data_IF_017771201872
#
_entry.id   IF_017771201872
#
_cell.length_a   1.000
_cell.length_b   1.000
_cell.length_c   1.000
_cell.angle_alpha   90.00
_cell.angle_beta   90.00
_cell.angle_gamma   90.00
#
_symmetry.space_group_name_H-M   'P 1'
#
loop_
_entity.id
_entity.type
_entity.pdbx_description
1 polymer ?
#
# COMPACT_ATOMS: atom_id res chain seq x y z
N UNK A 1 -14.06 -15.85 -8.98
CA UNK A 1 -13.05 -15.08 -7.87
C UNK A 1 -12.52 -14.77 -6.17
N UNK A 2 -12.47 -15.59 -5.66
CA UNK A 2 -12.72 -15.18 -4.20
C UNK A 2 -12.66 -14.10 -3.49
N UNK A 3 -12.92 -13.19 -3.93
CA UNK A 3 -13.50 -12.28 -3.09
C UNK A 3 -12.23 -10.89 -3.10
N UNK A 4 -11.35 -11.48 -3.92
CA UNK A 4 -10.36 -10.48 -3.71
C UNK A 4 -10.41 -9.48 -4.74
N UNK A 5 -9.74 -8.13 -4.27
CA UNK A 5 -9.85 -6.40 -5.57
C UNK A 5 -8.84 -7.03 -6.02
N UNK A 6 -9.27 -7.34 -7.70
CA UNK A 6 -8.82 -7.07 -9.15
C UNK A 6 -8.50 -6.01 -9.36
N UNK A 7 -9.31 -4.92 -9.19
CA UNK A 7 -9.54 -3.70 -9.71
C UNK A 7 -10.28 -2.70 -8.41
N UNK A 8 -9.43 -1.49 -9.12
CA UNK A 8 -9.84 -0.19 -8.04
C UNK A 8 -10.13 1.06 -9.09
N UNK A 9 -11.52 1.51 -8.82
CA UNK A 9 -11.42 3.40 -9.42
C UNK A 9 -11.27 4.37 -8.49
N UNK A 10 -10.62 5.06 -8.75
CA UNK A 10 -10.07 6.13 -7.83
C UNK A 10 -10.81 7.61 -8.17
N UNK A 11 -10.60 8.00 -7.54
CA UNK A 11 -11.40 9.68 -7.12
C UNK A 11 -10.88 10.41 -8.20
N UNK A 12 -9.68 10.51 -8.56
CA UNK A 12 -9.31 11.05 -9.97
C UNK A 12 -9.87 10.90 -11.10
N UNK A 13 -10.93 9.57 -11.01
CA UNK A 13 -11.44 9.21 -12.18
C UNK A 13 -10.64 8.06 -13.16
N UNK A 14 -9.41 8.23 -12.71
CA UNK A 14 -8.59 7.13 -12.53
C UNK A 14 -8.80 5.58 -12.01
N UNK A 15 -8.21 4.27 -12.27
CA UNK A 15 -8.21 3.13 -12.10
C UNK A 15 -7.06 2.76 -11.21
N UNK A 16 -6.66 1.56 -10.49
CA UNK A 16 -5.87 0.88 -10.32
C UNK A 16 -5.92 -0.50 -10.62
N UNK A 17 -5.34 -1.30 -11.59
CA UNK A 17 -5.30 -2.95 -11.57
C UNK A 17 -4.27 -3.79 -10.56
N UNK A 18 -5.07 -4.70 -10.33
CA UNK A 18 -3.97 -5.57 -9.62
C UNK A 18 -3.77 -7.23 -9.73
N UNK A 19 -2.43 -7.40 -9.98
CA UNK A 19 -2.28 -8.32 -10.17
C UNK A 19 -1.78 -9.26 -8.75
N UNK A 20 -2.76 -10.65 -8.89
CA UNK A 20 -2.62 -11.60 -7.68
C UNK A 20 -2.19 -12.82 -8.20
N UNK A 21 -1.48 -13.26 -7.07
CA UNK A 21 -0.50 -14.68 -7.07
C UNK A 21 -0.91 -15.79 -6.06
N UNK A 22 -1.39 -16.63 -6.32
CA UNK A 22 -1.22 -17.48 -5.08
C UNK A 22 -2.32 -16.82 -3.74
N UNK A 23 -2.92 -15.66 -4.19
CA UNK A 23 -3.95 -14.73 -3.27
C UNK A 23 -2.63 -13.93 -3.06
N UNK A 24 -1.89 -13.16 -3.18
CA UNK A 24 -0.82 -12.44 -2.72
C UNK A 24 -1.10 -11.75 -4.04
N UNK A 25 -1.30 -10.32 -3.82
CA UNK A 25 -0.93 -9.03 -4.63
C UNK A 25 0.09 -8.43 -5.05
N UNK A 26 0.91 -9.41 -6.19
CA UNK A 26 2.20 -9.38 -6.63
C UNK A 26 2.92 -7.85 -7.24
N UNK A 27 1.57 -7.21 -7.71
CA UNK A 27 1.92 -5.81 -8.95
C UNK A 27 0.45 -4.79 -8.79
N UNK A 28 0.18 -4.06 -9.24
CA UNK A 28 0.12 -3.63 -9.40
C UNK A 28 0.02 -2.03 -10.79
N UNK A 29 -1.12 -1.98 -11.39
CA UNK A 29 -0.64 -0.85 -12.50
C UNK A 29 -1.85 -0.10 -12.55
N UNK A 30 -1.46 2.03 -12.45
CA UNK A 30 -2.35 2.88 -11.99
C UNK A 30 -2.40 3.41 -13.77
N UNK A 31 -3.51 3.96 -13.80
CA UNK A 31 -4.28 4.21 -14.76
C UNK A 31 -4.78 5.73 -14.97
N UNK A 32 -4.35 6.96 -15.50
CA UNK A 32 -5.17 8.22 -16.16
C UNK A 32 -6.71 7.57 -15.93
N UNK A 33 -7.96 8.80 -15.83
CA UNK A 33 -8.69 8.92 -16.52
C UNK A 33 -9.10 8.62 -17.87
N UNK A 34 -8.14 8.84 -18.56
CA UNK A 34 -8.15 8.53 -20.30
C UNK A 34 -7.37 7.27 -20.73
N UNK A 35 -7.06 6.20 -19.85
CA UNK A 35 -6.44 5.10 -19.59
C UNK A 35 -5.35 4.76 -20.01
N UNK A 36 -4.34 5.84 -20.36
CA UNK A 36 -3.28 5.79 -20.33
C UNK A 36 -2.75 5.20 -18.72
N UNK A 37 -1.37 4.48 -19.15
CA UNK A 37 -0.48 3.88 -18.18
C UNK A 37 0.34 5.23 -17.21
N UNK A 38 -0.39 5.14 -15.72
CA UNK A 38 0.81 6.27 -14.99
C UNK A 38 2.09 5.86 -14.16
N UNK A 39 1.74 4.40 -13.98
CA UNK A 39 3.07 3.88 -13.06
C UNK A 39 3.04 2.37 -13.13
N UNK A 40 3.34 1.30 -12.77
CA UNK A 40 3.50 -0.20 -12.58
C UNK A 40 4.67 -0.06 -11.10
N UNK A 41 3.99 -0.67 -9.99
CA UNK A 41 4.54 -1.05 -8.64
C UNK A 41 4.36 -2.53 -9.37
N UNK A 42 5.86 -3.56 -8.77
CA UNK A 42 5.67 -4.73 -8.56
C UNK A 42 6.39 -5.06 -6.65
N UNK A 43 6.01 -5.52 -6.10
CA UNK A 43 6.04 -5.65 -4.57
C UNK A 43 7.13 -6.45 -4.27
N UNK A 44 7.43 -6.17 -3.35
CA UNK A 44 8.65 -7.13 -2.46
C UNK A 44 8.40 -7.24 -1.31
N UNK A 45 8.33 -8.71 -0.93
CA UNK A 45 7.62 -9.71 0.08
C UNK A 45 8.70 -10.52 0.66
N UNK A 46 8.97 -10.42 1.86
CA UNK A 46 9.63 -11.57 3.02
C UNK A 46 9.18 -13.19 2.68
N UNK A 47 9.75 -14.43 3.19
CA UNK A 47 9.68 -15.44 3.16
C UNK A 47 8.18 -15.87 4.09
N UNK A 48 7.72 -14.45 4.82
CA UNK A 48 6.66 -14.87 5.32
C UNK A 48 5.36 -13.96 5.09
N UNK A 49 5.37 -13.73 3.74
CA UNK A 49 4.76 -12.78 2.85
C UNK A 49 4.43 -11.40 3.33
N UNK A 50 5.29 -10.45 4.26
CA UNK A 50 5.22 -9.50 4.56
C UNK A 50 5.89 -8.13 4.07
N UNK A 51 5.09 -7.59 3.18
CA UNK A 51 5.86 -6.46 1.91
C UNK A 51 7.22 -5.85 2.72
N UNK A 52 8.09 -5.87 2.01
CA UNK A 52 9.40 -5.41 2.63
C UNK A 52 9.91 -4.07 1.95
N UNK A 53 9.08 -4.08 0.75
CA UNK A 53 9.41 -3.05 -0.43
C UNK A 53 8.89 -3.08 -1.55
N UNK A 54 8.85 -1.75 -2.42
CA UNK A 54 8.48 -2.54 -3.86
C UNK A 54 9.42 -1.65 -4.93
N UNK A 55 9.26 -1.86 -6.42
CA UNK A 55 9.83 -1.71 -7.25
C UNK A 55 8.63 -0.87 -8.48
N UNK A 56 9.16 0.38 -8.52
CA UNK A 56 8.36 1.20 -9.50
C UNK A 56 8.99 2.04 -10.75
N UNK A 57 8.03 1.56 -11.99
CA UNK A 57 8.17 2.00 -13.62
C UNK A 57 7.20 2.87 -13.81
N UNK A 58 7.84 3.90 -14.51
CA UNK A 58 6.82 4.26 -15.15
C UNK A 58 7.08 4.22 -17.00
N UNK A 59 5.55 4.02 -17.62
CA UNK A 59 5.32 3.76 -18.75
C UNK A 59 6.55 3.81 -19.74
N UNK A 60 7.25 5.27 -19.82
CA UNK A 60 8.61 5.57 -21.09
C UNK A 60 9.54 5.01 -20.65
N UNK A 61 9.77 4.16 -19.30
CA UNK A 61 10.60 4.15 -18.71
C UNK A 61 11.67 2.69 -18.87
N UNK A 62 12.47 1.75 -19.13
CA UNK A 62 12.96 0.47 -18.84
C UNK A 62 13.19 0.38 -17.96
N UNK A 63 13.50 1.28 -16.82
CA UNK A 63 14.48 1.36 -15.94
C UNK A 63 13.18 1.07 -14.50
N UNK A 64 13.79 0.25 -13.70
CA UNK A 64 12.65 -0.03 -12.32
C UNK A 64 13.22 0.75 -11.55
N UNK A 65 12.89 1.44 -10.47
CA UNK A 65 13.39 2.21 -9.05
C UNK A 65 12.86 1.44 -7.65
N UNK A 66 13.58 1.07 -7.06
CA UNK A 66 13.16 0.14 -5.98
C UNK A 66 13.21 1.01 -4.85
N UNK A 67 12.27 0.59 -3.92
CA UNK A 67 12.40 1.33 -2.43
C UNK A 67 12.09 0.09 -1.61
N UNK A 68 12.81 0.37 -0.49
CA UNK A 68 12.46 -0.54 0.68
C UNK A 68 12.25 0.08 1.91
N UNK A 69 11.56 -0.86 2.78
CA UNK A 69 10.89 -0.35 3.92
C UNK A 69 11.61 -0.02 5.65
N UNK A 70 11.72 1.04 5.94
CA UNK A 70 11.72 0.79 7.40
C UNK A 70 10.57 0.94 8.39
N UNK A 71 10.47 -0.28 8.98
CA UNK A 71 9.40 -0.76 9.84
C UNK A 71 9.78 -0.93 11.57
N UNK A 72 8.67 -0.16 12.41
CA UNK A 72 8.90 -0.33 13.36
C UNK A 72 8.67 -2.25 14.43
N UNK A 73 8.63 -2.11 15.06
CA UNK A 73 8.45 -3.69 16.02
C UNK A 73 7.11 -4.11 15.85
N UNK A 74 6.18 -3.31 15.85
CA UNK A 74 4.66 -3.28 15.46
C UNK A 74 4.39 -3.75 13.70
N UNK A 75 5.48 -3.70 13.04
CA UNK A 75 5.42 -3.99 11.31
C UNK A 75 4.52 -2.85 10.73
N UNK A 76 4.90 -1.40 11.42
CA UNK A 76 4.42 0.18 10.93
C UNK A 76 5.13 0.39 10.05
N UNK A 77 4.99 0.48 8.71
CA UNK A 77 5.73 1.55 7.40
C UNK A 77 6.28 2.52 7.58
N UNK A 78 7.42 3.34 8.84
CA UNK A 78 7.09 4.58 9.24
C UNK A 78 8.34 5.16 8.45
N UNK A 79 9.26 4.60 7.46
CA UNK A 79 10.08 5.10 6.23
C UNK A 79 9.96 4.40 4.81
N UNK A 80 10.33 4.72 3.85
CA UNK A 80 10.84 4.53 2.70
C UNK A 80 11.84 4.99 2.40
N UNK A 81 12.98 4.27 1.52
CA UNK A 81 14.37 4.22 1.16
C UNK A 81 14.79 3.98 -0.34
N UNK A 82 14.66 4.71 -1.43
CA UNK A 82 15.16 4.34 -2.71
C UNK A 82 16.52 4.17 -2.47
N UNK A 83 16.79 2.92 -3.01
CA UNK A 83 17.93 2.78 -3.42
C UNK A 83 18.69 2.85 -4.84
N UNK A 84 19.86 3.42 -4.52
CA UNK A 84 20.38 4.38 -5.96
C UNK A 84 21.61 3.08 -5.76
N UNK A 85 22.44 3.08 -7.24
CA UNK A 85 23.83 1.98 -7.23
C UNK A 85 23.45 0.57 -7.51
N UNK A 86 24.09 -0.18 -7.41
CA UNK A 86 24.44 -1.57 -7.31
C UNK A 86 25.67 -1.94 -6.41
N UNK A 87 25.35 -2.96 -6.06
CA UNK A 87 26.48 -4.10 -4.77
C UNK A 87 26.71 -2.80 -3.49
N UNK A 88 28.34 -3.20 -3.31
CA UNK A 88 28.43 -2.47 -2.34
C UNK A 88 28.94 -0.62 -2.28
N UNK A 89 28.29 -0.40 -3.30
CA UNK A 89 28.36 0.83 -3.61
C UNK A 89 27.30 1.66 -3.32
N UNK A 90 25.62 0.53 -3.32
CA UNK A 90 24.66 1.27 -3.44
C UNK A 90 24.05 2.47 -2.14
N UNK A 91 23.70 3.11 -2.54
CA UNK A 91 22.93 4.47 -1.49
C UNK A 91 21.44 4.46 -1.28
N UNK A 92 21.13 4.80 0.08
CA UNK A 92 19.69 4.67 0.56
C UNK A 92 19.59 6.11 0.84
N UNK A 93 18.37 6.60 -0.27
CA UNK A 93 18.09 8.02 0.19
C UNK A 93 16.88 7.73 0.45
N UNK A 94 16.49 8.37 1.33
CA UNK A 94 14.80 8.85 2.09
C UNK A 94 13.65 9.07 1.10
N UNK A 95 13.04 8.74 1.46
CA UNK A 95 12.12 9.32 -0.09
C UNK A 95 10.72 9.53 0.85
N UNK A 96 9.98 8.74 1.87
CA UNK A 96 9.07 9.70 2.58
C UNK A 96 9.27 9.00 4.27
N UNK A 97 8.40 9.56 4.83
CA UNK A 97 8.44 9.38 6.30
C UNK A 97 6.56 9.11 6.41
N UNK A 98 6.13 8.51 7.68
CA UNK A 98 4.72 8.38 7.98
C UNK A 98 5.09 8.44 9.50
N UNK A 99 3.80 9.01 10.09
CA UNK A 99 3.62 8.64 11.68
C UNK A 99 2.08 8.14 11.74
N UNK A 100 2.01 7.54 12.56
CA UNK A 100 0.50 6.88 13.11
C UNK A 100 0.03 7.64 14.90
N UNK A 101 -1.23 7.62 15.03
CA UNK A 101 -1.28 6.95 16.22
C UNK A 101 -1.75 5.50 16.95
N UNK A 102 -2.44 4.92 17.80
CA UNK A 102 -2.01 3.67 18.15
C UNK A 102 -2.96 2.98 17.44
N UNK A 103 -3.99 3.78 16.60
CA UNK A 103 -5.01 2.88 15.52
C UNK A 103 -4.45 3.00 14.46
N UNK A 104 -3.92 3.39 14.05
CA UNK A 104 -3.32 3.29 12.80
C UNK A 104 -3.74 4.94 11.37
N UNK A 105 -4.38 5.89 12.29
CA UNK A 105 -4.63 7.07 11.37
C UNK A 105 -3.36 7.65 11.44
N UNK A 106 -3.42 8.29 9.79
CA UNK A 106 -1.89 8.69 9.62
C UNK A 106 -1.84 10.15 10.24
N UNK A 107 -1.15 10.60 10.94
CA UNK A 107 -0.39 11.83 11.44
C UNK A 107 0.39 12.77 10.96
N UNK A 108 1.11 12.13 10.41
CA UNK A 108 2.42 13.16 9.78
C UNK A 108 2.49 12.05 7.97
N UNK A 109 2.73 12.95 7.25
CA UNK A 109 3.25 12.12 6.12
C UNK A 109 4.09 13.05 5.30
N UNK A 110 5.63 12.80 4.76
CA UNK A 110 6.63 13.68 4.36
C UNK A 110 7.20 12.99 3.25
N UNK A 111 7.74 14.27 2.74
CA UNK A 111 8.64 13.42 1.67
C UNK A 111 10.12 13.47 2.21
N UNK A 112 10.88 13.24 1.80
CA UNK A 112 12.24 12.66 1.86
C UNK A 112 13.24 14.16 2.70
N UNK A 113 12.60 15.28 2.32
CA UNK A 113 13.09 16.56 2.17
C UNK A 113 12.22 17.11 4.08
N UNK A 114 11.34 16.06 4.74
CA UNK A 114 10.66 16.58 5.28
C UNK A 114 9.65 17.50 5.16
N UNK A 115 9.04 18.22 4.04
CA UNK A 115 7.72 18.33 3.82
C UNK A 115 6.65 17.36 3.69
N UNK A 116 5.81 17.74 4.18
CA UNK A 116 4.32 18.04 4.76
C UNK A 116 3.60 17.68 2.68
N UNK A 117 3.04 16.61 2.40
CA UNK A 117 2.87 15.76 1.32
C UNK A 117 1.06 15.35 1.90
N UNK A 118 0.47 16.00 0.51
CA UNK A 118 -1.03 14.93 0.58
C UNK A 118 -1.17 13.59 0.24
N UNK A 119 -1.82 13.44 0.70
CA UNK A 119 -2.27 11.86 0.19
C UNK A 119 -2.68 11.98 -2.21
N UNK A 120 -2.91 12.99 -2.19
CA UNK A 120 -3.28 13.26 -3.67
C UNK A 120 -2.20 13.21 -4.47
N UNK A 121 -0.76 13.70 -3.85
CA UNK A 121 0.27 14.12 -4.46
C UNK A 121 0.65 12.76 -5.14
N UNK A 122 1.53 13.22 -6.30
CA UNK A 122 2.71 11.97 -7.12
C UNK A 122 3.64 11.93 -6.35
N UNK A 123 4.26 11.67 -4.80
CA UNK A 123 5.01 11.58 -3.95
C UNK A 123 5.18 10.05 -3.97
N UNK A 124 6.40 9.71 -3.77
CA UNK A 124 6.74 8.51 -3.15
C UNK A 124 5.61 8.45 -2.09
N UNK A 125 5.92 9.21 -0.88
CA UNK A 125 4.93 9.20 0.44
C UNK A 125 3.49 9.08 -0.54
N UNK A 126 2.75 9.24 -0.71
CA UNK A 126 1.22 9.09 -1.09
C UNK A 126 1.22 7.81 -2.15
N UNK A 127 1.97 7.25 -3.12
CA UNK A 127 2.04 6.02 -3.95
C UNK A 127 2.29 5.26 -2.53
N UNK A 128 3.19 4.80 -1.93
CA UNK A 128 3.34 3.51 -1.19
C UNK A 128 1.48 3.31 -0.99
N UNK A 129 1.35 1.98 -1.22
CA UNK A 129 0.19 1.43 -0.56
C UNK A 129 0.48 0.85 1.11
N UNK A 130 1.58 0.54 1.72
CA UNK A 130 1.96 -0.08 2.31
C UNK A 130 2.38 1.02 3.57
N UNK A 131 1.46 0.53 4.92
CA UNK A 131 1.31 1.65 5.83
C UNK A 131 1.18 1.30 7.07
N UNK A 132 0.25 1.05 7.53
CA UNK A 132 0.02 0.99 9.32
C UNK A 132 -0.13 -1.14 9.29
N UNK A 133 0.83 -1.57 9.90
CA UNK A 133 1.18 -2.89 10.40
C UNK A 133 1.15 -3.95 8.89
N UNK A 134 1.59 -2.97 7.93
CA UNK A 134 2.38 -3.32 6.34
C UNK A 134 0.77 -3.38 5.73
N UNK A 135 -0.32 -2.98 6.40
CA UNK A 135 -1.18 -3.24 5.50
C UNK A 135 -1.37 -2.35 4.58
N UNK A 136 -2.62 -2.29 3.41
CA UNK A 136 -2.53 -1.45 1.96
C UNK A 136 -3.18 -0.68 2.73
N UNK A 137 -3.33 0.66 2.85
CA UNK A 137 -4.04 1.81 3.07
C UNK A 137 -4.44 2.40 1.32
N UNK A 138 -5.58 2.51 1.41
CA UNK A 138 -6.81 3.12 0.64
C UNK A 138 -6.85 5.30 0.62
N UNK A 139 -6.21 5.92 0.23
CA UNK A 139 -5.75 6.65 0.18
C UNK A 139 -7.06 8.03 -0.18
N UNK A 140 -8.07 7.50 -1.12
CA UNK A 140 -9.20 7.98 -1.23
C UNK A 140 -10.39 7.86 -0.20
N UNK A 141 -10.56 6.80 0.59
CA UNK A 141 -11.30 6.03 1.69
C UNK A 141 -11.00 6.25 3.12
N UNK A 142 -9.81 6.54 3.19
CA UNK A 142 -8.94 6.25 4.29
C UNK A 142 -8.88 4.79 5.05
N UNK A 143 -9.10 4.09 4.51
CA UNK A 143 -9.73 2.68 4.79
C UNK A 143 -8.07 1.55 4.39
N UNK A 144 -7.85 0.83 5.68
CA UNK A 144 -6.82 -0.38 5.06
C UNK A 144 -7.40 -1.80 4.77
N UNK A 145 -6.76 -1.61 3.60
CA UNK A 145 -7.68 -3.45 3.14
C UNK A 145 -6.74 -4.66 3.09
N UNK A 146 -7.23 -5.43 4.16
CA UNK A 146 -6.85 -6.66 4.52
C UNK A 146 -7.15 -8.08 3.83
N UNK A 147 -7.17 -7.65 2.26
CA UNK A 147 -7.51 -9.11 1.76
C UNK A 147 -9.25 -9.19 0.93
N UNK A 148 -9.89 -9.43 2.32
CA UNK A 148 -11.59 -9.62 2.71
C UNK A 148 -11.91 -8.39 3.33
N UNK A 149 -11.29 -7.80 4.07
CA UNK A 149 -12.01 -7.05 5.20
C UNK A 149 -11.05 -5.28 4.76
N UNK A 150 -12.16 -4.37 5.60
CA UNK A 150 -11.78 -3.13 5.78
C UNK A 150 -11.59 -2.75 6.60
N UNK A 151 -10.51 -1.94 7.45
CA UNK A 151 -10.42 -1.60 8.55
C UNK A 151 -10.26 -0.01 8.52
N UNK A 152 -11.42 0.45 9.52
CA UNK A 152 -11.62 1.79 9.20
C UNK A 152 -10.30 2.45 10.78
N UNK A 153 -9.37 3.14 10.45
CA UNK A 153 -8.40 3.69 11.98
C UNK A 153 -8.86 4.72 12.74
N UNK A 154 -10.37 5.72 11.93
CA UNK A 154 -10.84 6.58 12.80
C UNK A 154 -11.85 6.11 13.53
N UNK A 155 -12.62 5.03 13.56
CA UNK A 155 -13.62 4.12 13.80
C UNK A 155 -13.10 2.95 14.89
N UNK A 156 -11.50 2.82 14.87
CA UNK A 156 -11.33 1.41 15.02
C UNK A 156 -11.35 0.47 14.84
N UNK A 157 -12.86 0.20 13.81
CA UNK A 157 -13.18 -1.20 13.74
C UNK A 157 -13.26 -1.59 12.33
N UNK A 158 -13.11 -3.06 12.28
CA UNK A 158 -13.73 -3.66 10.55
C UNK A 158 -15.13 -2.88 9.93
N UNK A 159 -14.88 -2.31 8.95
CA UNK A 159 -16.46 -2.33 8.19
C UNK A 159 -17.25 -3.00 7.75
N UNK A 160 -16.78 -4.67 7.57
CA UNK A 160 -17.39 -5.59 7.00
C UNK A 160 -17.40 -6.44 7.86
N UNK A 161 -17.74 -7.56 8.30
CA UNK A 161 -17.89 -8.37 9.00
C UNK A 161 -17.43 -9.85 8.26
N UNK A 162 -16.68 -10.18 9.35
CA UNK A 162 -16.15 -11.76 9.03
C UNK A 162 -17.48 -12.52 7.91
N UNK A 163 -16.75 -13.37 7.41
CA UNK A 163 -17.43 -14.26 6.47
C UNK A 163 -17.50 -15.62 7.35
N UNK A 164 -17.06 -15.32 8.57
CA UNK A 164 -17.33 -17.29 9.18
C UNK A 164 -18.29 -16.26 10.36
N UNK A 165 -18.26 -15.33 10.49
CA UNK A 165 -19.52 -14.86 11.57
C UNK A 165 -20.71 -14.45 11.14
N UNK A 166 -20.92 -15.23 9.61
CA UNK A 166 -22.44 -14.74 8.99
C UNK A 166 -22.83 -16.53 9.03
N UNK A 167 -22.26 -17.86 9.09
CA UNK A 167 -22.42 -18.86 9.10
C UNK A 167 -23.36 -18.95 10.84
N UNK A 168 -24.68 -18.29 10.76
CA UNK A 168 -25.60 -18.58 12.25
C UNK A 168 -26.11 -20.26 12.14
N UNK A 169 -24.84 -21.09 12.77
CA UNK A 169 -25.97 -22.21 12.93
C UNK A 169 -26.79 -21.60 14.42
N UNK A 170 -27.55 -21.17 14.08
CA UNK A 170 -28.64 -20.89 15.28
C UNK A 170 -28.14 -22.12 16.15
N UNK A 171 -27.76 -21.94 17.52
CA UNK A 171 -28.19 -22.91 18.38
C UNK A 171 -29.42 -23.43 18.63
N UNK A 172 -29.84 -24.43 18.20
CA UNK A 172 -31.22 -25.03 18.83
C UNK A 172 -31.05 -25.99 20.12
N UNK A 173 -31.67 -24.88 20.77
CA UNK A 173 -31.63 -25.92 21.80
C UNK A 173 -32.99 -26.60 21.92
#
# INVERSE_FOLDING_TARGET
VNGRRTRKSNADGGYTEYYIIDGLAVAERRYYSGGGVQYTLRYLYDESNNPVGFGMQYPNSTRWTNYYFEKNVQGDVIGVYQKEGDGNSATHILAARYSYDPYGNPTSMTNGAGTAVSQTSNTIAAINPFRYRGYRYDGDTGLYYLQSRYYDPVSCRFVNADKYASTGQGITG
#
